data_IF_795199769189
#
_entry.id   IF_795199769189
#
_cell.length_a   1.000
_cell.length_b   1.000
_cell.length_c   1.000
_cell.angle_alpha   90.00
_cell.angle_beta   90.00
_cell.angle_gamma   90.00
#
_symmetry.space_group_name_H-M   'P 1'
#
loop_
_entity.id
_entity.type
_entity.pdbx_description
1 polymer ?
#
# COMPACT_ATOMS: atom_id res chain seq x y z
N UNK A 1 -10.32 18.35 43.89
CA UNK A 1 -10.78 18.94 42.48
C UNK A 1 -9.66 19.49 41.50
N UNK A 2 -8.91 20.37 41.93
CA UNK A 2 -7.55 20.75 41.14
C UNK A 2 -6.85 20.01 40.45
N UNK A 3 -6.15 18.85 41.61
CA UNK A 3 -4.95 18.16 40.77
C UNK A 3 -5.50 17.27 39.81
N UNK A 4 -7.10 17.25 40.03
CA UNK A 4 -7.60 16.24 38.70
C UNK A 4 -7.87 16.89 36.90
N UNK A 5 -8.12 18.45 37.48
CA UNK A 5 -8.19 19.35 36.52
C UNK A 5 -6.73 20.15 36.02
N UNK A 6 -6.06 19.56 36.91
CA UNK A 6 -4.16 19.67 36.29
C UNK A 6 -3.72 18.95 35.39
N UNK A 7 -4.20 17.46 35.90
CA UNK A 7 -3.75 16.73 34.92
C UNK A 7 -4.34 16.16 33.59
N UNK A 8 -5.54 16.89 33.84
CA UNK A 8 -6.22 17.02 32.43
C UNK A 8 -5.89 17.70 31.15
N UNK A 9 -5.66 19.19 31.76
CA UNK A 9 -4.78 20.31 31.28
C UNK A 9 -3.63 19.82 30.90
N UNK A 10 -2.93 18.93 31.57
CA UNK A 10 -1.11 18.64 31.22
C UNK A 10 -1.45 17.66 29.81
N UNK A 11 -2.45 16.29 30.37
CA UNK A 11 -3.06 15.51 29.32
C UNK A 11 -3.46 16.33 27.69
N UNK A 12 -4.31 17.16 27.88
CA UNK A 12 -4.65 17.99 26.91
C UNK A 12 -3.11 18.77 25.85
N UNK A 13 -2.41 19.32 26.91
CA UNK A 13 -1.26 19.71 26.10
C UNK A 13 -0.27 18.81 25.70
N UNK A 14 -0.18 17.79 26.35
CA UNK A 14 0.57 16.99 25.35
C UNK A 14 0.15 16.56 24.36
N UNK A 15 -1.61 16.05 23.93
CA UNK A 15 -2.02 15.54 22.94
C UNK A 15 -1.89 16.59 21.53
N UNK A 16 -2.06 17.89 22.01
CA UNK A 16 -2.09 19.04 21.20
C UNK A 16 -0.83 18.81 20.45
N UNK A 17 0.27 18.81 21.56
CA UNK A 17 1.29 18.56 21.06
C UNK A 17 1.46 17.74 20.18
N UNK A 18 1.21 16.69 20.24
CA UNK A 18 1.47 15.61 19.10
C UNK A 18 0.62 15.48 18.11
N UNK A 19 -0.73 16.24 18.20
CA UNK A 19 -1.29 16.42 16.90
C UNK A 19 -0.45 17.28 16.16
N UNK A 20 -0.15 18.66 16.25
CA UNK A 20 0.44 19.15 16.05
C UNK A 20 1.78 18.84 15.03
N UNK A 21 2.64 17.70 15.85
CA UNK A 21 3.73 17.08 14.94
C UNK A 21 3.69 16.30 14.25
N UNK A 22 2.06 15.47 14.48
CA UNK A 22 1.35 14.54 13.26
C UNK A 22 1.10 15.69 11.97
N UNK A 23 0.64 16.16 12.20
CA UNK A 23 0.26 17.42 11.02
C UNK A 23 1.31 17.91 10.31
N UNK A 24 2.74 18.56 10.96
CA UNK A 24 3.44 19.04 10.88
C UNK A 24 4.44 17.87 9.55
N UNK A 25 4.55 16.99 10.06
CA UNK A 25 5.17 15.74 9.22
C UNK A 25 4.19 14.89 8.64
N UNK A 26 3.00 14.84 8.44
CA UNK A 26 2.17 14.36 7.05
C UNK A 26 1.92 15.93 5.83
N UNK A 27 2.06 16.76 6.59
CA UNK A 27 2.37 18.17 5.78
C UNK A 27 3.73 18.48 4.85
N UNK A 28 4.62 17.78 5.72
CA UNK A 28 6.37 17.50 4.54
C UNK A 28 6.03 16.40 3.52
N UNK A 29 5.71 15.58 4.55
CA UNK A 29 5.55 13.96 3.32
C UNK A 29 4.33 14.31 1.87
N UNK A 30 3.47 15.00 2.24
CA UNK A 30 2.34 15.15 1.24
C UNK A 30 3.45 16.43 -0.07
N UNK A 31 3.63 17.66 0.96
CA UNK A 31 4.77 18.41 -0.46
C UNK A 31 5.87 17.59 -1.28
N UNK A 32 6.63 16.72 -0.34
CA UNK A 32 7.95 15.79 -0.86
C UNK A 32 7.36 14.74 -2.00
N UNK A 33 5.52 14.49 -1.67
CA UNK A 33 4.98 13.70 -2.81
C UNK A 33 5.13 14.49 -3.85
N UNK A 34 3.90 15.93 -3.87
CA UNK A 34 3.89 16.51 -4.86
C UNK A 34 4.70 17.13 -5.36
N UNK A 35 6.32 17.30 -5.03
CA UNK A 35 7.57 17.19 -5.30
C UNK A 35 7.83 16.16 -6.55
N UNK A 36 7.99 15.12 -5.94
CA UNK A 36 8.16 14.20 -6.69
C UNK A 36 6.97 13.87 -7.81
N UNK A 37 5.92 14.00 -7.91
CA UNK A 37 4.98 14.20 -8.64
C UNK A 37 5.37 15.56 -9.90
N UNK A 38 5.64 16.57 -9.27
CA UNK A 38 5.52 17.37 -10.57
C UNK A 38 7.07 17.45 -11.15
N UNK A 39 8.02 16.83 -10.54
CA UNK A 39 9.51 16.00 -11.25
C UNK A 39 9.24 15.38 -12.17
N UNK A 40 8.39 14.48 -11.97
CA UNK A 40 7.67 13.31 -12.59
C UNK A 40 7.01 14.20 -14.23
N UNK A 41 6.20 14.86 -13.93
CA UNK A 41 5.14 15.40 -14.99
C UNK A 41 5.32 16.70 -15.55
N UNK A 42 7.00 17.43 -15.13
CA UNK A 42 7.89 18.28 -15.48
C UNK A 42 7.80 18.45 -17.23
N UNK A 43 7.85 19.46 -17.81
CA UNK A 43 7.84 19.77 -19.23
C UNK A 43 8.87 18.87 -20.21
N UNK A 44 9.39 18.89 -19.65
CA UNK A 44 10.60 17.79 -20.37
C UNK A 44 9.93 16.50 -20.40
N UNK A 45 8.74 16.05 -19.71
CA UNK A 45 7.67 14.65 -20.30
C UNK A 45 6.62 14.83 -20.97
N UNK A 46 6.59 16.40 -21.40
CA UNK A 46 5.36 16.77 -22.47
C UNK A 46 5.79 16.40 -23.89
N UNK A 47 6.98 16.70 -23.95
CA UNK A 47 7.98 16.91 -25.56
C UNK A 47 7.74 15.27 -26.28
N UNK A 48 7.79 14.49 -25.00
CA UNK A 48 7.55 12.50 -25.56
C UNK A 48 6.00 12.61 -25.56
N UNK A 49 5.50 12.20 -26.71
CA UNK A 49 3.62 12.11 -26.74
C UNK A 49 3.53 11.04 -26.04
N UNK A 50 2.57 11.58 -25.97
CA UNK A 50 1.02 11.21 -25.60
C UNK A 50 1.05 9.52 -24.94
N UNK A 51 1.18 9.03 -23.99
CA UNK A 51 0.68 7.71 -23.62
C UNK A 51 -0.33 8.09 -22.36
N UNK A 52 -1.37 7.66 -22.18
CA UNK A 52 -2.77 7.34 -21.42
C UNK A 52 -1.83 7.09 -20.09
N UNK A 53 -1.46 8.00 -18.97
CA UNK A 53 -1.12 7.31 -17.84
C UNK A 53 -2.05 6.28 -16.59
N UNK A 54 -2.18 4.89 -17.18
CA UNK A 54 -3.02 4.30 -16.26
C UNK A 54 -2.54 4.78 -14.84
N UNK A 55 -3.08 4.71 -13.90
CA UNK A 55 -3.24 4.88 -12.48
C UNK A 55 -2.32 3.45 -12.38
N UNK A 56 -1.04 4.17 -11.75
CA UNK A 56 -0.22 3.22 -11.08
C UNK A 56 -0.57 2.38 -10.03
N UNK A 57 -1.35 1.54 -9.71
CA UNK A 57 -1.33 0.69 -8.71
C UNK A 57 0.23 -0.01 -8.71
N UNK A 58 0.96 -0.24 -7.70
CA UNK A 58 2.04 -0.97 -7.49
C UNK A 58 2.16 -2.41 -7.95
N UNK A 59 1.79 -2.53 -9.30
CA UNK A 59 2.44 -3.31 -10.09
C UNK A 59 3.47 -3.54 -10.83
N UNK A 60 4.12 -4.65 -10.83
CA UNK A 60 5.63 -4.87 -10.75
C UNK A 60 6.49 -4.23 -11.85
N UNK A 61 7.16 -3.07 -12.16
CA UNK A 61 7.05 -2.36 -13.61
C UNK A 61 8.30 -3.27 -14.52
N UNK A 62 7.48 -3.70 -15.83
CA UNK A 62 8.59 -4.66 -16.41
C UNK A 62 10.23 -4.47 -16.83
N UNK A 63 11.09 -4.62 -16.53
CA UNK A 63 12.74 -4.81 -16.87
C UNK A 63 12.86 -4.31 -18.09
N UNK A 64 12.15 -4.44 -19.51
CA UNK A 64 12.71 -4.15 -20.26
C UNK A 64 11.53 -4.36 -21.07
N UNK A 65 11.04 -3.43 -22.23
CA UNK A 65 10.25 -2.90 -23.42
C UNK A 65 9.62 -4.20 -24.12
N UNK A 66 8.33 -4.36 -23.91
CA UNK A 66 7.38 -5.74 -23.92
C UNK A 66 8.01 -6.34 -25.38
N UNK A 67 8.40 -6.02 -26.69
CA UNK A 67 9.18 -6.33 -27.61
C UNK A 67 10.94 -6.65 -27.53
N UNK A 68 11.36 -6.42 -26.64
CA UNK A 68 12.60 -6.89 -25.99
C UNK A 68 12.60 -7.89 -25.01
N UNK A 69 11.38 -8.34 -24.30
CA UNK A 69 11.41 -9.54 -23.77
C UNK A 69 10.45 -10.94 -24.27
N UNK A 70 11.38 -10.93 -25.71
CA UNK A 70 10.84 -12.40 -26.30
C UNK A 70 11.62 -12.65 -26.13
N UNK A 71 11.54 -14.55 -26.09
CA UNK A 71 13.20 -15.35 -25.75
C UNK A 71 14.21 -15.05 -27.16
N UNK A 72 13.64 -15.17 -28.39
CA UNK A 72 14.63 -14.46 -29.12
C UNK A 72 15.74 -13.29 -28.71
N UNK A 73 14.90 -12.44 -28.45
CA UNK A 73 15.92 -11.14 -27.60
C UNK A 73 16.20 -11.08 -26.84
N UNK A 74 16.34 -11.53 -25.86
CA UNK A 74 17.16 -12.07 -24.64
C UNK A 74 18.03 -13.03 -25.10
N UNK A 75 17.73 -14.04 -25.76
CA UNK A 75 18.45 -15.25 -26.11
C UNK A 75 20.12 -14.26 -26.91
N UNK A 76 19.69 -12.84 -27.79
CA UNK A 76 20.66 -12.61 -28.68
C UNK A 76 21.41 -11.92 -27.77
N UNK A 77 20.41 -11.11 -26.64
CA UNK A 77 21.13 -9.98 -26.03
C UNK A 77 22.22 -10.72 -24.97
N UNK A 78 21.39 -11.73 -23.93
CA UNK A 78 22.86 -12.00 -23.29
C UNK A 78 23.42 -13.52 -23.73
N UNK A 79 23.01 -13.99 -24.67
CA UNK A 79 23.64 -15.07 -25.18
C UNK A 79 23.53 -16.53 -24.02
N UNK A 80 23.70 -16.26 -22.60
CA UNK A 80 23.59 -17.13 -21.64
C UNK A 80 22.94 -16.73 -21.03
N UNK A 81 22.28 -17.70 -20.46
CA UNK A 81 21.04 -17.78 -19.04
C UNK A 81 21.80 -16.91 -17.84
N UNK A 82 22.97 -17.44 -17.36
CA UNK A 82 23.98 -16.97 -16.24
C UNK A 82 24.35 -15.16 -16.57
N UNK A 83 24.31 -15.01 -17.99
CA UNK A 83 24.22 -13.45 -17.90
C UNK A 83 23.17 -12.50 -17.58
N UNK A 84 21.79 -13.27 -18.26
CA UNK A 84 20.53 -12.82 -17.91
C UNK A 84 19.92 -12.45 -16.49
N UNK A 85 20.48 -13.98 -15.87
CA UNK A 85 20.27 -13.88 -14.21
C UNK A 85 21.21 -12.79 -13.87
N UNK A 86 22.21 -12.82 -13.48
CA UNK A 86 23.27 -11.86 -12.73
C UNK A 86 22.93 -10.23 -13.58
N UNK A 87 22.36 -9.70 -14.82
CA UNK A 87 21.61 -8.67 -14.82
C UNK A 87 20.40 -8.47 -14.24
N UNK A 88 19.71 -9.35 -13.98
CA UNK A 88 17.91 -9.31 -13.17
C UNK A 88 18.47 -9.16 -11.66
N UNK A 89 19.47 -10.00 -11.02
CA UNK A 89 20.08 -9.68 -9.60
C UNK A 89 20.18 -8.67 -9.24
N UNK A 90 21.23 -7.50 -10.42
CA UNK A 90 21.51 -6.50 -10.18
C UNK A 90 20.15 -5.02 -10.28
N UNK A 91 18.98 -6.05 -10.47
CA UNK A 91 17.91 -4.81 -10.65
C UNK A 91 16.85 -5.05 -9.88
N UNK A 92 16.20 -6.52 -9.70
CA UNK A 92 15.96 -7.15 -9.23
C UNK A 92 16.15 -7.68 -7.42
N UNK A 93 17.16 -8.02 -7.31
CA UNK A 93 17.49 -8.82 -6.02
C UNK A 93 17.87 -10.05 -6.57
N UNK A 94 18.03 -11.23 -5.15
CA UNK A 94 18.89 -12.15 -5.17
C UNK A 94 17.86 -13.11 -6.26
N UNK A 95 18.40 -14.19 -7.32
CA UNK A 95 17.40 -15.10 -8.03
C UNK A 95 17.08 -16.16 -7.70
N UNK A 96 16.17 -16.73 -7.87
CA UNK A 96 15.77 -18.45 -8.05
C UNK A 96 17.11 -19.33 -8.49
N UNK A 97 17.52 -20.79 -7.08
CA UNK A 97 18.40 -20.90 -7.68
C UNK A 97 18.34 -22.48 -9.16
N UNK A 98 18.55 -21.31 -10.59
CA UNK A 98 18.73 -22.03 -11.94
C UNK A 98 17.46 -21.76 -12.59
N UNK A 99 17.24 -20.39 -12.67
CA UNK A 99 16.08 -19.79 -13.78
C UNK A 99 16.26 -20.56 -15.34
N UNK A 100 15.02 -20.94 -15.68
CA UNK A 100 14.79 -21.18 -17.02
C UNK A 100 14.81 -20.04 -17.95
N UNK A 101 14.67 -20.32 -19.23
CA UNK A 101 14.19 -18.81 -20.13
C UNK A 101 13.23 -18.39 -20.23
N UNK A 102 12.49 -19.06 -19.53
CA UNK A 102 10.93 -18.78 -19.74
C UNK A 102 10.55 -18.40 -18.53
N UNK A 103 11.37 -18.26 -17.23
CA UNK A 103 10.96 -18.06 -15.83
C UNK A 103 11.93 -16.61 -15.70
N UNK A 104 13.13 -16.21 -16.61
CA UNK A 104 13.90 -14.85 -16.98
C UNK A 104 12.96 -14.04 -17.73
N UNK A 105 12.26 -14.56 -19.20
CA UNK A 105 11.40 -13.98 -19.99
C UNK A 105 10.78 -13.32 -19.05
N UNK A 106 9.39 -13.82 -18.05
CA UNK A 106 8.11 -13.67 -16.98
C UNK A 106 9.01 -12.55 -16.16
N UNK A 107 10.14 -12.88 -15.73
CA UNK A 107 11.06 -12.05 -15.09
C UNK A 107 11.19 -10.44 -15.83
N UNK A 108 11.31 -10.39 -16.82
CA UNK A 108 11.40 -9.71 -17.89
C UNK A 108 10.18 -8.65 -18.04
N UNK A 109 9.40 -9.45 -18.34
CA UNK A 109 7.93 -8.66 -18.75
C UNK A 109 7.46 -8.22 -16.95
N UNK A 110 7.47 -9.18 -16.18
CA UNK A 110 6.66 -8.70 -14.78
C UNK A 110 7.82 -7.61 -13.95
N UNK A 111 8.81 -8.17 -14.14
CA UNK A 111 10.07 -6.60 -12.89
C UNK A 111 9.53 -7.50 -11.47
N UNK A 112 9.33 -8.99 -11.79
CA UNK A 112 9.62 -9.49 -10.10
C UNK A 112 10.02 -11.01 -10.72
N UNK A 113 10.85 -11.54 -9.60
CA UNK A 113 11.20 -13.40 -10.17
C UNK A 113 9.95 -13.78 -9.55
N UNK A 114 9.57 -14.81 -10.29
CA UNK A 114 8.41 -15.78 -10.55
C UNK A 114 8.42 -16.71 -8.68
N UNK A 115 7.66 -16.14 -7.86
CA UNK A 115 7.60 -16.70 -6.81
C UNK A 115 6.46 -17.52 -7.20
N UNK A 116 7.49 -19.41 -7.35
CA UNK A 116 7.35 -20.01 -7.40
C UNK A 116 5.81 -20.75 -6.41
N UNK A 117 4.63 -20.71 -7.67
CA UNK A 117 3.06 -21.08 -6.56
C UNK A 117 3.48 -22.09 -6.14
N UNK A 118 4.26 -21.60 -4.16
CA UNK A 118 3.59 -22.82 -3.26
C UNK A 118 1.94 -23.47 -3.47
N UNK A 119 1.37 -24.36 -4.17
CA UNK A 119 -0.05 -24.93 -4.40
C UNK A 119 -0.88 -24.57 -3.10
N UNK A 120 -0.94 -23.45 -2.88
CA UNK A 120 -2.15 -22.96 -2.25
C UNK A 120 -3.19 -22.43 -3.42
N UNK A 121 -3.71 -23.34 -3.69
CA UNK A 121 -5.24 -22.79 -4.54
C UNK A 121 -5.54 -21.79 -4.76
N UNK A 122 -5.32 -21.34 -6.44
CA UNK A 122 -6.22 -20.17 -6.76
C UNK A 122 -7.80 -20.82 -7.09
N UNK A 123 -8.64 -21.15 -5.87
CA UNK A 123 -9.68 -21.41 -5.68
C UNK A 123 -10.55 -20.13 -4.85
N UNK A 124 -10.29 -19.42 -4.42
CA UNK A 124 -10.87 -18.64 -3.41
C UNK A 124 -10.92 -17.26 -3.64
N UNK A 125 -10.90 -16.46 -4.81
CA UNK A 125 -11.07 -15.36 -5.15
C UNK A 125 -12.54 -14.68 -5.48
N UNK A 126 -14.09 -15.82 -5.16
CA UNK A 126 -15.12 -15.84 -5.35
C UNK A 126 -15.82 -15.49 -4.15
N UNK A 127 -15.15 -16.66 -2.89
CA UNK A 127 -15.67 -17.12 -1.64
C UNK A 127 -15.49 -15.97 -0.48
N UNK A 128 -14.28 -14.86 -0.39
CA UNK A 128 -14.00 -14.33 0.45
C UNK A 128 -14.79 -13.34 0.49
N UNK A 129 -14.92 -12.43 -0.61
CA UNK A 129 -15.48 -11.36 -0.64
C UNK A 129 -16.89 -11.08 0.28
N UNK A 130 -17.65 -11.69 0.29
CA UNK A 130 -18.95 -11.74 0.79
C UNK A 130 -18.90 -12.28 2.56
N UNK A 131 -17.99 -13.02 2.52
CA UNK A 131 -17.54 -13.29 4.03
C UNK A 131 -16.56 -12.17 4.70
N UNK A 132 -15.82 -11.63 3.91
CA UNK A 132 -15.42 -10.64 4.43
C UNK A 132 -16.18 -8.96 4.49
N UNK A 133 -16.78 -8.88 3.97
CA UNK A 133 -18.38 -8.12 3.86
C UNK A 133 -19.59 -8.25 5.07
N UNK A 134 -19.62 -9.54 5.58
CA UNK A 134 -20.45 -10.43 6.30
C UNK A 134 -19.70 -9.66 7.88
N UNK A 135 -18.36 -9.84 7.26
CA UNK A 135 -17.96 -9.83 8.88
C UNK A 135 -17.54 -8.27 9.18
N UNK A 136 -17.35 -7.37 8.23
CA UNK A 136 -17.30 -6.06 8.42
C UNK A 136 -18.74 -5.32 8.78
N UNK A 137 -19.76 -5.61 8.45
CA UNK A 137 -21.23 -5.60 8.80
C UNK A 137 -21.43 -5.94 10.23
N UNK A 138 -20.96 -6.97 11.02
CA UNK A 138 -20.93 -7.72 12.07
C UNK A 138 -19.99 -6.70 12.93
N UNK A 139 -18.86 -6.19 12.60
CA UNK A 139 -17.97 -5.40 13.39
C UNK A 139 -18.68 -4.28 13.17
N UNK A 140 -19.33 -3.44 12.56
CA UNK A 140 -19.85 -1.58 12.37
C UNK A 140 -21.03 -1.94 13.33
N UNK A 141 -21.97 -3.31 13.50
CA UNK A 141 -23.04 -2.93 14.30
C UNK A 141 -22.51 -3.69 15.57
N UNK A 142 -21.48 -4.21 16.24
CA UNK A 142 -21.18 -4.11 17.34
C UNK A 142 -20.30 -2.87 17.78
N UNK A 143 -19.81 -2.31 17.06
CA UNK A 143 -19.67 -0.78 17.37
C UNK A 143 -20.42 0.31 17.84
N UNK A 144 -21.61 0.03 16.93
CA UNK A 144 -23.18 1.40 17.16
C UNK A 144 -24.00 0.40 18.28
N UNK A 145 -23.79 -0.60 18.56
CA UNK A 145 -24.47 -0.81 19.81
C UNK A 145 -23.51 -0.76 20.89
N UNK A 146 -22.32 -0.46 20.54
CA UNK A 146 -21.33 -0.21 21.87
C UNK A 146 -21.39 1.31 22.34
N UNK A 147 -21.77 2.59 21.16
CA UNK A 147 -21.88 3.65 20.95
C UNK A 147 -23.43 4.09 21.77
N UNK A 148 -24.40 3.32 21.03
CA UNK A 148 -25.75 3.56 21.55
C UNK A 148 -25.81 3.30 23.20
N UNK A 149 -24.89 2.14 23.61
CA UNK A 149 -24.68 1.94 25.24
C UNK A 149 -24.13 3.24 25.99
N UNK A 150 -23.04 3.91 25.31
CA UNK A 150 -22.54 4.91 26.07
C UNK A 150 -23.17 6.27 25.82
N UNK A 151 -23.95 6.07 24.97
CA UNK A 151 -25.07 7.18 24.66
C UNK A 151 -26.18 7.31 25.46
N UNK A 152 -26.95 6.18 25.60
CA UNK A 152 -27.53 5.84 26.93
C UNK A 152 -27.54 5.89 28.37
N UNK A 153 -25.88 5.23 28.56
CA UNK A 153 -25.75 5.66 30.33
C UNK A 153 -25.12 7.25 30.18
N UNK A 154 -24.76 7.47 29.44
CA UNK A 154 -24.43 9.39 29.85
C UNK A 154 -25.87 10.21 29.71
N UNK A 155 -26.96 9.32 28.76
CA UNK A 155 -28.13 9.85 29.69
C UNK A 155 -28.85 9.79 30.61
N UNK A 156 -28.44 8.58 31.36
CA UNK A 156 -28.89 8.41 32.56
C UNK A 156 -28.28 8.98 33.88
N UNK A 157 -26.66 9.11 33.36
CA UNK A 157 -26.34 9.99 34.28
C UNK A 157 -26.55 11.81 34.08
N UNK A 158 -26.78 12.19 33.01
CA UNK A 158 -27.40 13.33 33.02
C UNK A 158 -28.97 13.35 33.40
N UNK A 159 -29.72 12.75 33.17
CA UNK A 159 -31.18 12.62 34.14
C UNK A 159 -30.89 12.25 36.18
N UNK A 160 -30.30 11.60 36.16
CA UNK A 160 -29.51 11.47 37.42
C UNK A 160 -28.85 12.79 38.27
N UNK A 161 -28.36 13.50 37.30
CA UNK A 161 -28.11 14.69 37.52
C UNK A 161 -29.00 15.92 37.83
N UNK A 162 -29.85 15.52 37.00
CA UNK A 162 -30.95 16.74 36.56
C UNK A 162 -32.01 16.47 37.90
N UNK A 163 -32.15 15.45 38.25
CA UNK A 163 -33.51 14.84 39.34
C UNK A 163 -32.60 14.78 40.30
N UNK A 164 -31.80 14.49 40.72
CA UNK A 164 -31.04 14.81 42.39
C UNK A 164 -30.67 16.55 42.45
#
# INVERSE_FOLDING_TARGET
>A
MAELSERFAELMARLSKSDAELFRTLGEQNASVRQIVEDLTGPAAAAAGTVPLATTALAPQALLAPEACSLHALKTRFRRVADAQVWAEERLGPAPKKPTWAELEQTFRTGAWPVKASRRASSTAGLQAAQLEERLLQRLNLMEQKLVQRIEGLQELIRSLLVG
#
